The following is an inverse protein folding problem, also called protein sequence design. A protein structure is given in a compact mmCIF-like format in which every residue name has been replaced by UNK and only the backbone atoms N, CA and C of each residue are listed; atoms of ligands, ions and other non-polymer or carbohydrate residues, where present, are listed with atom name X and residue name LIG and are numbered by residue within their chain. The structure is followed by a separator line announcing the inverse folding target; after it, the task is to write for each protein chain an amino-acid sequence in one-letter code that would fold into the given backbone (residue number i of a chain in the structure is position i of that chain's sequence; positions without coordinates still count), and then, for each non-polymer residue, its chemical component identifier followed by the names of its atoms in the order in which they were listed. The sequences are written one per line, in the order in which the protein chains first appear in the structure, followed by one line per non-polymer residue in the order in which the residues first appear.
data_IF_173872533506
#
_entry.id   IF_173872533506
#
_cell.length_a   1.000
_cell.length_b   1.000
_cell.length_c   1.000
_cell.angle_alpha   90.00
_cell.angle_beta   90.00
_cell.angle_gamma   90.00
#
_symmetry.space_group_name_H-M   'P 1'
#
loop_
_entity.id
_entity.type
_entity.pdbx_description
1 polymer ?
#
# COMPACT_ATOMS: atom_id res chain seq x y z
N UNK A 1 -16.96 0.19 27.55
CA UNK A 1 -18.30 1.26 26.41
C UNK A 1 -17.37 1.68 25.27
N UNK A 2 -16.12 1.52 25.52
CA UNK A 2 -15.92 1.88 24.15
C UNK A 2 -16.16 1.15 22.74
N UNK A 3 -16.83 -0.36 22.58
CA UNK A 3 -17.45 -0.69 21.75
C UNK A 3 -18.04 0.17 21.03
N UNK A 4 -19.40 0.66 21.58
CA UNK A 4 -20.26 1.30 21.27
C UNK A 4 -20.31 2.76 20.37
N UNK A 5 -19.13 3.38 21.07
CA UNK A 5 -18.26 4.66 20.26
C UNK A 5 -18.08 4.32 18.73
N UNK A 6 -16.86 2.76 18.96
CA UNK A 6 -16.45 2.52 17.68
C UNK A 6 -17.67 2.48 16.46
N UNK A 7 -18.46 1.44 17.23
CA UNK A 7 -19.47 1.26 15.81
C UNK A 7 -20.33 2.13 15.11
N UNK A 8 -20.54 3.61 16.32
CA UNK A 8 -21.26 4.76 15.85
C UNK A 8 -20.29 5.29 14.58
N UNK A 9 -18.93 5.50 15.19
CA UNK A 9 -18.30 6.21 14.26
C UNK A 9 -17.84 5.79 12.84
N UNK A 10 -18.00 4.21 12.81
CA UNK A 10 -17.60 3.43 11.62
C UNK A 10 -19.18 3.59 10.87
N UNK A 11 -20.61 3.65 11.14
CA UNK A 11 -21.39 3.63 10.58
C UNK A 11 -21.73 5.43 10.11
N UNK A 12 -21.29 6.36 10.99
CA UNK A 12 -21.27 7.62 10.25
C UNK A 12 -20.28 7.76 9.62
N UNK A 13 -19.05 7.13 9.21
CA UNK A 13 -17.89 7.41 7.97
C UNK A 13 -18.44 6.40 7.24
N UNK A 14 -19.29 5.31 7.18
CA UNK A 14 -19.52 4.63 5.79
C UNK A 14 -20.55 5.20 5.64
N UNK A 15 -21.81 5.88 6.21
CA UNK A 15 -22.82 7.01 5.67
C UNK A 15 -22.28 7.90 5.01
N UNK A 16 -21.23 8.46 5.12
CA UNK A 16 -20.40 9.58 4.63
C UNK A 16 -19.87 9.37 3.33
N UNK A 17 -18.73 8.02 3.30
CA UNK A 17 -18.71 8.07 1.72
C UNK A 17 -19.73 7.74 1.20
N UNK A 18 -20.84 6.58 1.43
CA UNK A 18 -21.98 6.55 0.52
C UNK A 18 -22.75 7.80 -0.14
N UNK A 19 -22.72 8.52 0.51
CA UNK A 19 -23.10 9.84 0.02
C UNK A 19 -22.57 10.72 -0.76
N UNK A 20 -20.88 10.65 -0.44
CA UNK A 20 -19.83 11.15 -1.27
C UNK A 20 -20.13 10.53 -2.77
N UNK A 21 -19.68 9.13 -2.93
CA UNK A 21 -19.64 8.57 -4.04
C UNK A 21 -20.85 8.64 -4.56
N UNK A 22 -21.94 8.36 -4.21
CA UNK A 22 -23.21 9.11 -4.84
C UNK A 22 -23.75 10.46 -5.73
N UNK A 23 -22.85 11.17 -4.61
CA UNK A 23 -22.66 12.74 -4.99
C UNK A 23 -21.71 12.78 -6.05
N UNK A 24 -20.97 12.31 -6.94
CA UNK A 24 -20.06 12.14 -7.53
C UNK A 24 -19.02 12.69 -7.04
N UNK A 25 -18.18 13.13 -5.56
CA UNK A 25 -17.46 13.72 -5.07
C UNK A 25 -16.30 12.61 -4.32
N UNK A 26 -15.53 13.54 -4.60
CA UNK A 26 -14.25 12.54 -4.04
C UNK A 26 -14.31 12.45 -2.15
N UNK A 27 -14.28 11.17 -2.01
CA UNK A 27 -14.81 10.52 -1.06
C UNK A 27 -14.09 10.81 0.33
N UNK A 28 -12.86 11.61 0.36
CA UNK A 28 -11.61 12.24 0.93
C UNK A 28 -12.28 13.36 1.52
N UNK A 29 -12.09 14.49 0.65
CA UNK A 29 -12.11 16.01 0.41
C UNK A 29 -13.48 16.66 0.43
N UNK A 30 -14.38 15.68 -0.33
CA UNK A 30 -15.82 16.41 -0.68
C UNK A 30 -15.67 17.31 -1.52
N UNK A 31 -14.87 17.97 -1.95
CA UNK A 31 -14.76 19.05 -2.63
C UNK A 31 -14.78 18.93 -4.13
N UNK A 32 -14.28 18.26 -5.15
CA UNK A 32 -14.68 18.35 -6.13
C UNK A 32 -14.66 16.45 -6.74
N UNK A 33 -15.18 16.36 -8.33
CA UNK A 33 -15.34 15.28 -9.07
C UNK A 33 -13.97 14.24 -8.30
N UNK A 34 -14.31 12.89 -8.57
CA UNK A 34 -13.19 11.95 -7.64
C UNK A 34 -12.41 11.70 -9.75
N UNK A 35 -11.12 10.92 -10.05
CA UNK A 35 -10.61 10.60 -11.16
C UNK A 35 -11.63 9.45 -11.99
N UNK A 36 -11.43 9.28 -12.87
CA UNK A 36 -11.93 8.50 -13.93
C UNK A 36 -11.18 6.98 -12.98
N UNK A 37 -12.06 6.00 -12.77
CA UNK A 37 -11.46 4.47 -12.28
C UNK A 37 -11.08 4.43 -10.89
N UNK A 38 -11.68 5.94 -10.21
CA UNK A 38 -11.11 6.37 -8.40
C UNK A 38 -12.62 6.44 -7.43
N UNK A 39 -12.26 6.51 -6.30
CA UNK A 39 -13.22 7.25 -5.73
C UNK A 39 -12.57 8.36 -4.70
N UNK A 40 -11.42 9.11 -5.32
CA UNK A 40 -10.43 10.20 -5.00
C UNK A 40 -10.37 10.90 -6.04
N UNK A 41 -10.35 12.21 -6.10
CA UNK A 41 -9.72 13.34 -6.93
C UNK A 41 -8.29 12.95 -6.99
N UNK A 42 -7.58 13.76 -7.66
CA UNK A 42 -5.86 13.50 -8.15
C UNK A 42 -5.33 13.95 -6.77
N UNK A 43 -5.57 15.26 -5.86
CA UNK A 43 -4.82 15.79 -5.11
C UNK A 43 -4.75 14.63 -4.05
N UNK A 44 -6.07 14.35 -3.70
CA UNK A 44 -6.10 13.07 -2.67
C UNK A 44 -5.63 11.90 -2.64
N UNK A 45 -5.72 10.89 -3.99
CA UNK A 45 -4.99 10.04 -4.34
C UNK A 45 -3.68 10.26 -4.40
N UNK A 46 -2.88 11.35 -4.60
CA UNK A 46 -1.44 11.57 -4.82
C UNK A 46 -0.95 11.34 -3.33
N UNK A 47 -1.46 12.46 -2.22
CA UNK A 47 -1.49 12.43 -0.55
C UNK A 47 -1.49 10.82 -0.45
N UNK A 48 -2.80 10.21 -0.56
CA UNK A 48 -2.81 8.79 -0.16
C UNK A 48 -1.78 7.68 -0.64
N UNK A 49 -1.08 7.85 -1.82
CA UNK A 49 -0.17 7.14 -2.49
C UNK A 49 1.50 7.66 -1.44
N UNK A 50 1.58 8.63 -1.20
CA UNK A 50 3.02 9.16 -0.19
C UNK A 50 2.47 8.56 1.27
N UNK A 51 1.62 8.89 1.60
CA UNK A 51 1.12 8.27 2.72
C UNK A 51 1.68 6.76 2.85
N UNK A 52 0.92 6.11 1.97
CA UNK A 52 1.31 4.48 1.56
C UNK A 52 2.70 4.33 1.67
N UNK A 53 3.79 5.15 0.95
CA UNK A 53 5.13 4.66 0.75
C UNK A 53 5.84 5.14 1.86
N UNK A 54 5.65 6.23 2.56
CA UNK A 54 6.26 6.88 3.65
C UNK A 54 5.55 5.59 4.89
N UNK A 55 4.94 5.02 4.78
CA UNK A 55 4.22 3.71 5.88
C UNK A 55 4.84 2.13 5.70
N UNK A 56 4.65 2.46 4.46
CA UNK A 56 5.92 1.06 3.86
C UNK A 56 7.16 0.83 3.93
N UNK A 57 7.70 2.61 4.23
CA UNK A 57 9.26 2.28 3.81
C UNK A 57 9.45 2.79 5.48
N UNK A 58 8.35 2.56 6.20
CA UNK A 58 8.92 2.62 7.90
C UNK A 58 8.59 1.54 8.62
N UNK A 59 7.52 0.69 7.84
CA UNK A 59 7.92 -0.80 7.98
C UNK A 59 8.70 -1.52 7.42
N UNK A 60 9.19 -1.14 6.43
CA UNK A 60 10.06 -1.95 5.90
C UNK A 60 11.86 -1.66 6.62
N UNK A 61 12.19 -0.55 6.90
CA UNK A 61 13.01 -0.73 8.35
C UNK A 61 12.88 -1.14 9.36
N UNK A 62 11.85 -0.97 9.92
CA UNK A 62 11.15 -1.92 11.08
C UNK A 62 11.67 -3.17 10.88
N UNK A 63 11.68 -4.60 9.89
CA UNK A 63 11.80 -5.55 10.03
C UNK A 63 13.06 -5.68 9.24
N UNK A 64 14.01 -4.68 9.06
CA UNK A 64 15.61 -4.96 8.43
C UNK A 64 15.93 -5.28 10.16
N UNK A 65 15.83 -4.26 10.83
CA UNK A 65 15.90 -4.15 12.16
C UNK A 65 15.81 -5.41 12.93
N UNK A 66 14.52 -5.91 12.66
CA UNK A 66 14.45 -7.34 13.02
C UNK A 66 14.43 -8.29 12.83
N UNK A 67 15.28 -8.48 11.79
CA UNK A 67 15.89 -9.31 10.76
C UNK A 67 14.67 -10.03 10.28
N UNK A 68 13.74 -9.64 9.48
CA UNK A 68 12.38 -9.85 9.18
C UNK A 68 12.93 -9.34 7.67
N UNK A 69 12.67 -10.49 6.63
CA UNK A 69 12.55 -10.25 4.95
C UNK A 69 11.61 -8.40 4.59
N UNK A 70 12.38 -7.81 4.24
CA UNK A 70 11.89 -6.61 3.54
C UNK A 70 11.00 -6.66 2.51
N UNK A 71 10.61 -7.82 1.80
CA UNK A 71 10.20 -8.01 0.24
C UNK A 71 8.75 -8.27 1.18
N UNK A 72 8.55 -9.52 2.13
CA UNK A 72 7.33 -10.45 1.81
C UNK A 72 6.89 -10.06 3.68
N UNK A 73 7.64 -9.82 4.39
CA UNK A 73 7.57 -9.28 5.69
C UNK A 73 7.11 -10.78 6.45
N UNK A 74 7.11 -11.98 6.03
CA UNK A 74 6.51 -12.84 6.68
C UNK A 74 7.74 -13.79 6.78
N UNK A 75 8.55 -14.09 6.33
CA UNK A 75 10.07 -14.99 6.58
C UNK A 75 11.43 -14.08 7.26
N UNK A 76 12.17 -14.99 8.31
CA UNK A 76 13.46 -14.59 8.87
C UNK A 76 14.25 -14.31 6.86
N UNK A 77 14.87 -13.03 7.24
CA UNK A 77 16.04 -12.50 6.37
C UNK A 77 17.14 -13.44 6.25
N UNK A 78 17.96 -13.70 5.39
CA UNK A 78 19.11 -14.67 5.31
C UNK A 78 20.13 -13.73 6.17
N UNK A 79 21.22 -14.22 6.61
CA UNK A 79 22.56 -13.48 7.23
C UNK A 79 23.23 -12.35 6.07
N UNK A 80 23.17 -10.89 6.76
CA UNK A 80 23.84 -9.70 5.91
C UNK A 80 23.09 -10.56 4.48
N UNK A 81 21.53 -10.17 4.72
CA UNK A 81 20.78 -10.13 3.59
C UNK A 81 19.42 -9.07 4.29
N UNK A 82 18.77 -8.09 3.56
CA UNK A 82 17.27 -7.83 3.94
C UNK A 82 16.10 -8.39 3.65
N UNK A 83 16.70 -9.83 2.63
CA UNK A 83 15.41 -11.00 2.04
C UNK A 83 15.82 -12.05 2.66
N UNK A 84 14.39 -12.65 2.69
CA UNK A 84 14.77 -14.47 3.04
C UNK A 84 14.71 -15.12 1.20
N UNK A 85 15.84 -16.14 1.21
CA UNK A 85 16.15 -17.09 0.35
C UNK A 85 15.45 -17.38 -0.46
N UNK A 86 13.69 -17.44 -0.50
CA UNK A 86 12.50 -17.69 -1.52
C UNK A 86 12.34 -16.38 -1.99
N UNK A 87 12.64 -15.26 -1.61
CA UNK A 87 12.21 -13.71 -1.94
C UNK A 87 13.86 -13.11 -2.80
N UNK A 88 14.48 -13.86 -2.66
CA UNK A 88 16.15 -13.50 -3.18
C UNK A 88 15.78 -14.26 -4.73
N UNK A 89 15.48 -15.54 -4.41
CA UNK A 89 15.24 -16.08 -5.45
C UNK A 89 14.75 -16.18 -6.83
N UNK A 90 13.25 -15.93 -6.73
CA UNK A 90 12.34 -14.97 -7.16
C UNK A 90 12.79 -13.53 -7.54
N UNK A 91 13.70 -13.03 -6.98
CA UNK A 91 14.46 -11.84 -7.69
C UNK A 91 15.42 -12.34 -8.82
N UNK A 92 16.00 -13.30 -8.65
CA UNK A 92 17.09 -13.66 -9.51
C UNK A 92 16.33 -14.11 -10.53
N UNK A 93 15.27 -14.67 -10.66
CA UNK A 93 14.88 -15.18 -11.60
C UNK A 93 14.49 -13.87 -12.34
N UNK A 94 13.92 -13.14 -11.82
CA UNK A 94 13.17 -11.98 -12.49
C UNK A 94 14.42 -11.14 -13.41
N UNK A 95 15.27 -10.84 -12.73
CA UNK A 95 16.74 -10.34 -13.36
C UNK A 95 17.04 -11.06 -14.68
N UNK A 96 17.46 -12.51 -14.45
CA UNK A 96 17.18 -13.10 -15.49
C UNK A 96 16.46 -13.14 -16.40
N UNK A 97 14.99 -13.23 -16.49
CA UNK A 97 14.25 -12.98 -17.53
C UNK A 97 14.64 -11.62 -17.97
N UNK A 98 14.71 -10.84 -17.22
CA UNK A 98 14.79 -9.19 -17.95
C UNK A 98 16.54 -9.32 -18.40
N UNK A 99 16.95 -9.93 -18.36
CA UNK A 99 18.49 -9.96 -18.81
C UNK A 99 18.30 -10.67 -20.79
N UNK A 100 17.82 -12.16 -20.25
CA UNK A 100 17.11 -12.54 -21.59
C UNK A 100 16.60 -11.71 -22.64
N UNK A 101 15.10 -11.07 -21.98
CA UNK A 101 14.20 -10.02 -22.69
C UNK A 101 15.17 -9.03 -23.44
N UNK A 102 16.36 -8.33 -22.63
CA UNK A 102 17.31 -7.41 -23.51
C UNK A 102 17.89 -8.20 -24.35
N UNK A 103 18.30 -9.25 -24.59
CA UNK A 103 19.69 -10.00 -25.20
C UNK A 103 18.96 -10.43 -26.77
N UNK A 104 17.55 -10.60 -26.47
CA UNK A 104 16.51 -10.89 -27.68
C UNK A 104 15.76 -9.61 -29.05
N UNK A 105 16.11 -8.65 -27.91
CA UNK A 105 15.85 -7.32 -28.85
C UNK A 105 16.61 -6.33 -28.84
#
# INVERSE_FOLDING_TARGET
MKHRHLQKERAYARSRYRRLVEAGLCCQCAKVPPMEGSKRCGTCRSKNLEASRNRARKMRKAWALLKICVCCGQREAMPNRSQCGACADARDELHEKHRLQKKAA
#
